data_IF_943495094726
#
_entry.id   IF_943495094726
#
_cell.length_a   1.000
_cell.length_b   1.000
_cell.length_c   1.000
_cell.angle_alpha   90.00
_cell.angle_beta   90.00
_cell.angle_gamma   90.00
#
_symmetry.space_group_name_H-M   'P 1'
#
loop_
_entity.id
_entity.type
_entity.pdbx_description
1 polymer ?
#
# COMPACT_ATOMS: atom_id res chain seq x y z
N UNK A 1 26.99 -4.01 -69.30
CA UNK A 1 27.75 -3.67 -68.07
C UNK A 1 27.55 -2.49 -67.06
N UNK A 2 28.04 -1.44 -67.56
CA UNK A 2 28.02 -0.16 -66.65
C UNK A 2 26.92 -0.09 -65.42
N UNK A 3 25.55 -0.32 -66.08
CA UNK A 3 24.33 -0.04 -65.11
C UNK A 3 24.60 -0.72 -63.71
N UNK A 4 25.00 -2.12 -63.84
CA UNK A 4 25.23 -3.64 -62.84
C UNK A 4 25.88 -3.00 -61.56
N UNK A 5 27.09 -2.46 -62.30
CA UNK A 5 28.24 -1.77 -61.31
C UNK A 5 27.78 -0.42 -60.58
N UNK A 6 26.78 0.23 -61.34
CA UNK A 6 26.48 1.18 -60.38
C UNK A 6 25.41 0.92 -59.38
N UNK A 7 24.01 -0.24 -59.47
CA UNK A 7 23.82 -0.70 -58.63
C UNK A 7 24.31 -1.49 -57.48
N UNK A 8 25.35 -2.28 -57.58
CA UNK A 8 26.36 -2.94 -56.56
C UNK A 8 26.77 -1.82 -55.73
N UNK A 9 27.23 -0.47 -56.52
CA UNK A 9 27.82 0.46 -55.24
C UNK A 9 27.05 1.13 -54.71
N UNK A 10 25.74 1.23 -55.31
CA UNK A 10 24.40 2.44 -54.02
C UNK A 10 23.29 1.07 -53.51
N UNK A 11 23.41 -0.18 -53.69
CA UNK A 11 23.60 -1.27 -52.62
C UNK A 11 24.25 -1.54 -51.45
N UNK A 12 25.26 -1.31 -51.83
CA UNK A 12 26.47 -1.15 -51.10
C UNK A 12 26.58 -0.34 -49.61
N UNK A 13 26.23 1.05 -50.09
CA UNK A 13 26.25 2.21 -49.34
C UNK A 13 24.98 2.18 -49.00
N UNK A 14 23.90 2.01 -49.19
CA UNK A 14 22.72 1.53 -48.29
C UNK A 14 22.45 0.96 -47.55
N UNK A 15 23.44 -0.38 -47.57
CA UNK A 15 23.93 -1.33 -46.30
C UNK A 15 24.63 -0.14 -45.37
N UNK A 16 25.62 0.33 -46.20
CA UNK A 16 26.48 0.68 -44.90
C UNK A 16 26.02 1.65 -44.42
N UNK A 17 25.02 2.69 -44.81
CA UNK A 17 24.61 3.32 -44.43
C UNK A 17 23.21 2.90 -43.06
N UNK A 18 22.82 2.06 -43.58
CA UNK A 18 21.89 1.56 -42.38
C UNK A 18 22.45 0.53 -41.82
N UNK A 19 23.31 0.03 -41.83
CA UNK A 19 24.47 -0.29 -40.76
C UNK A 19 25.38 0.14 -39.47
N UNK A 20 25.49 1.56 -39.99
CA UNK A 20 25.84 2.53 -39.27
C UNK A 20 24.79 3.41 -38.80
N UNK A 21 23.76 3.28 -38.81
CA UNK A 21 22.52 4.21 -38.46
C UNK A 21 21.82 3.19 -36.87
N UNK A 22 21.98 1.54 -37.26
CA UNK A 22 21.72 0.97 -36.47
C UNK A 22 22.44 0.38 -35.38
N UNK A 23 23.40 0.16 -35.94
CA UNK A 23 25.00 0.49 -34.98
C UNK A 23 25.40 1.48 -33.90
N UNK A 24 24.56 2.32 -34.51
CA UNK A 24 24.81 3.73 -33.45
C UNK A 24 23.81 3.89 -32.70
N UNK A 25 22.32 3.21 -32.92
CA UNK A 25 21.07 3.16 -32.30
C UNK A 25 21.57 2.45 -31.12
N UNK A 26 21.98 1.45 -31.28
CA UNK A 26 22.20 0.10 -30.01
C UNK A 26 23.17 1.15 -28.74
N UNK A 27 24.46 1.28 -29.22
CA UNK A 27 25.06 2.29 -28.53
C UNK A 27 25.11 3.24 -28.02
N UNK A 28 24.06 4.17 -28.77
CA UNK A 28 23.73 5.55 -28.10
C UNK A 28 22.53 4.94 -27.03
N UNK A 29 20.92 3.86 -27.22
CA UNK A 29 20.36 3.59 -26.16
C UNK A 29 21.02 3.24 -25.16
N UNK A 30 22.17 2.39 -25.21
CA UNK A 30 23.23 1.81 -23.78
C UNK A 30 23.58 3.26 -23.01
N UNK A 31 24.78 4.00 -23.72
CA UNK A 31 24.94 5.58 -23.70
C UNK A 31 24.02 6.35 -22.75
N UNK A 32 22.98 6.28 -23.50
CA UNK A 32 21.42 7.51 -22.65
C UNK A 32 21.50 6.64 -21.50
N UNK A 33 21.04 5.13 -21.62
CA UNK A 33 21.00 4.91 -19.99
C UNK A 33 21.66 4.94 -18.87
N UNK A 34 22.88 5.52 -19.07
CA UNK A 34 24.37 5.28 -18.53
C UNK A 34 24.25 6.45 -17.70
N UNK A 35 23.74 7.88 -18.62
CA UNK A 35 23.63 9.28 -18.18
C UNK A 35 22.55 9.54 -17.16
N UNK A 36 21.48 8.69 -17.26
CA UNK A 36 20.01 8.50 -16.36
C UNK A 36 19.92 7.43 -15.52
N UNK A 37 21.13 6.79 -15.00
CA UNK A 37 21.62 6.13 -13.56
C UNK A 37 22.02 6.82 -12.65
N UNK A 38 21.38 6.62 -11.50
CA UNK A 38 21.82 7.07 -9.76
C UNK A 38 22.45 5.75 -9.40
N UNK A 39 23.60 5.75 -8.73
CA UNK A 39 24.09 4.77 -7.77
C UNK A 39 23.21 4.67 -6.20
N UNK A 40 22.73 4.17 -5.98
CA UNK A 40 22.06 4.49 -4.74
C UNK A 40 22.86 3.14 -4.26
N UNK A 41 23.01 3.80 -2.88
CA UNK A 41 23.80 2.64 -1.62
C UNK A 41 22.48 2.25 -1.03
N UNK A 42 22.12 0.83 -1.33
CA UNK A 42 21.52 -0.04 -0.41
C UNK A 42 22.03 -0.44 0.75
N UNK A 43 21.98 -0.43 1.95
CA UNK A 43 22.54 -1.13 2.98
C UNK A 43 23.64 -1.89 2.57
N UNK A 44 24.97 -0.43 2.49
CA UNK A 44 25.89 -0.96 2.21
C UNK A 44 26.53 -1.32 0.80
N UNK A 45 25.87 -1.68 -0.07
CA UNK A 45 25.70 -2.17 -1.57
C UNK A 45 25.34 -1.34 -2.78
N UNK A 46 26.20 -0.64 -3.22
CA UNK A 46 25.96 -0.21 -4.60
C UNK A 46 24.98 -0.82 -5.71
N UNK A 47 24.14 -0.08 -6.03
CA UNK A 47 23.12 -0.57 -6.99
C UNK A 47 22.88 1.27 -7.88
N UNK A 48 23.05 0.28 -8.86
CA UNK A 48 22.91 1.44 -10.22
C UNK A 48 21.26 1.49 -11.17
N UNK A 49 20.56 1.83 -10.25
CA UNK A 49 19.07 2.54 -10.60
C UNK A 49 18.79 3.88 -11.70
N UNK A 50 17.73 3.74 -12.67
CA UNK A 50 17.59 4.89 -13.26
C UNK A 50 16.81 5.79 -12.94
N UNK A 51 16.53 6.92 -13.18
CA UNK A 51 16.00 7.78 -12.30
C UNK A 51 14.54 7.59 -12.35
N UNK A 52 14.21 7.11 -13.06
CA UNK A 52 12.41 6.92 -13.20
C UNK A 52 12.13 5.51 -12.75
N UNK A 53 13.01 4.69 -12.37
CA UNK A 53 12.59 3.56 -11.39
C UNK A 53 11.55 3.35 -10.44
N UNK A 54 11.10 2.40 -10.52
CA UNK A 54 9.54 2.07 -9.28
C UNK A 54 9.76 1.44 -7.99
N UNK A 55 9.52 1.29 -7.35
CA UNK A 55 9.40 0.84 -5.64
C UNK A 55 8.26 0.00 -5.92
N UNK A 56 8.21 -1.52 -5.92
CA UNK A 56 6.70 -2.29 -5.34
C UNK A 56 7.32 -2.75 -3.98
N UNK A 57 6.32 -3.33 -3.22
CA UNK A 57 6.10 -4.12 -2.05
C UNK A 57 5.29 -4.89 -1.91
N UNK A 58 5.57 -6.26 -1.09
CA UNK A 58 4.67 -7.07 -1.07
C UNK A 58 4.47 -8.15 0.66
N UNK A 59 3.73 -7.85 1.05
CA UNK A 59 3.33 -8.23 2.34
C UNK A 59 2.59 -9.49 2.46
N UNK A 60 3.27 -10.40 3.79
CA UNK A 60 2.64 -11.37 4.00
C UNK A 60 2.82 -11.65 5.10
N UNK A 61 1.54 -12.21 5.57
CA UNK A 61 1.61 -13.13 7.17
C UNK A 61 2.90 -13.70 6.83
N UNK A 62 2.53 -15.44 6.09
CA UNK A 62 3.01 -16.50 6.03
C UNK A 62 2.62 -16.95 4.81
N UNK A 63 4.09 -17.30 3.83
CA UNK A 63 3.75 -18.48 2.83
C UNK A 63 3.16 -19.76 3.32
N UNK A 64 2.86 -20.46 2.16
CA UNK A 64 2.27 -22.10 2.75
C UNK A 64 2.87 -23.14 2.06
N UNK A 65 2.80 -24.28 2.36
CA UNK A 65 3.79 -25.38 2.46
C UNK A 65 3.81 -26.14 0.68
N UNK A 66 3.13 -25.43 -0.01
CA UNK A 66 2.67 -25.85 -1.37
C UNK A 66 3.21 -26.44 -2.04
N UNK A 67 4.88 -26.61 -2.16
CA UNK A 67 5.86 -27.18 -2.83
C UNK A 67 6.81 -27.25 -2.33
N UNK A 68 7.49 -28.63 -2.71
CA UNK A 68 8.99 -29.07 -1.91
C UNK A 68 9.91 -28.03 -2.42
N UNK A 69 10.12 -27.50 -1.23
CA UNK A 69 11.53 -26.70 -1.35
C UNK A 69 12.88 -27.68 -0.85
N UNK A 70 13.84 -27.25 -1.88
CA UNK A 70 15.06 -27.63 -1.61
C UNK A 70 15.28 -27.70 0.10
N UNK A 71 16.17 -28.87 0.35
CA UNK A 71 16.52 -29.31 1.90
C UNK A 71 17.26 -28.03 2.61
N UNK A 72 18.09 -27.17 2.02
CA UNK A 72 18.61 -25.88 2.58
C UNK A 72 17.55 -24.91 2.87
N UNK A 73 16.20 -25.15 2.79
CA UNK A 73 15.12 -23.81 3.10
C UNK A 73 14.09 -24.77 4.00
N UNK A 74 14.10 -26.43 4.64
CA UNK A 74 13.76 -26.59 5.51
C UNK A 74 13.27 -25.85 6.71
N UNK A 75 12.35 -25.99 7.03
CA UNK A 75 11.17 -24.92 8.17
C UNK A 75 10.49 -23.70 7.32
N UNK A 76 10.95 -23.55 6.11
CA UNK A 76 10.79 -22.50 5.17
C UNK A 76 8.80 -22.53 5.02
N UNK A 77 8.34 -21.45 4.83
CA UNK A 77 6.73 -21.54 3.92
C UNK A 77 7.20 -20.92 2.41
N UNK A 78 7.09 -21.35 1.45
CA UNK A 78 7.16 -20.95 0.08
C UNK A 78 5.75 -20.44 -0.82
N UNK A 79 6.55 -18.84 -1.24
CA UNK A 79 5.18 -18.04 -2.23
C UNK A 79 6.59 -18.00 -3.68
N UNK A 80 5.06 -18.27 -4.54
CA UNK A 80 5.53 -18.07 -6.03
C UNK A 80 5.14 -16.43 -6.17
N UNK A 81 6.20 -15.83 -6.34
CA UNK A 81 5.75 -14.22 -6.87
C UNK A 81 6.04 -14.18 -8.62
N UNK A 82 5.49 -13.79 -9.22
CA UNK A 82 5.00 -13.66 -10.47
C UNK A 82 5.31 -11.68 -10.89
N UNK A 83 6.34 -11.28 -11.31
CA UNK A 83 6.29 -9.97 -11.10
C UNK A 83 6.17 -9.75 -12.73
N UNK A 84 5.00 -8.56 -13.19
CA UNK A 84 4.63 -8.03 -14.66
C UNK A 84 4.87 -6.53 -14.47
N UNK A 85 6.26 -5.94 -14.45
CA UNK A 85 6.41 -4.74 -15.10
C UNK A 85 6.81 -3.91 -15.80
N UNK A 86 6.61 -2.69 -16.35
CA UNK A 86 6.45 -2.17 -17.75
C UNK A 86 8.08 -1.15 -17.26
N UNK A 87 8.90 -0.93 -16.43
CA UNK A 87 10.01 -0.12 -16.28
C UNK A 87 10.47 -0.87 -15.08
N UNK A 88 11.64 -0.42 -14.68
CA UNK A 88 12.65 -0.79 -13.45
C UNK A 88 12.75 -0.56 -12.31
N UNK A 89 12.44 -1.67 -12.06
CA UNK A 89 11.57 -2.00 -10.63
C UNK A 89 12.73 -2.53 -9.21
N UNK A 90 12.60 -1.87 -8.29
CA UNK A 90 13.02 -2.77 -6.52
C UNK A 90 11.92 -3.06 -6.05
N UNK A 91 11.83 -4.13 -5.92
CA UNK A 91 10.90 -5.11 -5.03
C UNK A 91 11.29 -4.90 -3.72
N UNK A 92 10.27 -4.54 -2.78
CA UNK A 92 10.52 -4.75 -1.27
C UNK A 92 9.27 -6.04 -0.84
N UNK A 93 10.63 -6.87 -0.43
CA UNK A 93 9.06 -8.53 0.22
C UNK A 93 9.62 -8.29 2.07
N UNK A 94 7.97 -8.58 2.17
CA UNK A 94 7.77 -8.06 3.54
C UNK A 94 7.21 -9.47 4.18
N UNK A 95 7.97 -10.23 5.46
CA UNK A 95 7.37 -11.02 5.78
C UNK A 95 7.39 -11.14 7.38
N UNK A 96 5.81 -11.85 7.70
CA UNK A 96 6.24 -11.99 9.15
C UNK A 96 6.79 -13.70 9.65
N UNK A 97 6.69 -14.54 9.04
CA UNK A 97 6.68 -15.69 9.04
C UNK A 97 8.44 -16.08 8.30
N UNK A 98 8.83 -17.07 8.45
CA UNK A 98 9.83 -17.60 7.77
C UNK A 98 9.86 -18.02 6.17
N UNK A 99 9.79 -17.15 5.07
CA UNK A 99 9.14 -17.11 3.94
C UNK A 99 10.39 -17.67 2.68
N UNK A 100 10.09 -18.25 2.15
CA UNK A 100 11.20 -18.37 0.76
C UNK A 100 10.60 -17.79 -0.62
N UNK A 101 10.51 -16.60 -1.11
CA UNK A 101 10.41 -15.95 -2.30
C UNK A 101 10.51 -16.60 -3.46
N UNK A 102 10.00 -17.13 -4.51
CA UNK A 102 10.19 -17.61 -5.24
C UNK A 102 10.08 -16.54 -6.13
N UNK A 103 10.39 -15.24 -7.12
CA UNK A 103 10.43 -14.62 -8.40
C UNK A 103 10.79 -15.27 -9.27
N UNK A 104 10.00 -14.90 -10.00
CA UNK A 104 9.64 -15.08 -11.67
C UNK A 104 9.41 -14.08 -12.28
N UNK A 105 10.35 -12.93 -12.99
CA UNK A 105 9.87 -11.98 -13.78
C UNK A 105 9.35 -12.45 -15.38
N UNK A 106 8.05 -11.88 -15.64
CA UNK A 106 7.85 -11.96 -16.65
C UNK A 106 8.32 -11.00 -18.27
N UNK A 107 8.98 -9.86 -17.64
CA UNK A 107 10.18 -9.28 -18.79
C UNK A 107 11.49 -9.00 -18.17
N UNK A 108 12.34 -10.04 -18.57
CA UNK A 108 13.43 -10.01 -17.74
C UNK A 108 14.77 -8.95 -17.94
N UNK A 109 15.38 -8.27 -16.50
CA UNK A 109 16.05 -7.40 -16.43
C UNK A 109 15.44 -5.97 -15.92
N UNK A 110 14.41 -6.14 -15.55
CA UNK A 110 13.55 -5.19 -15.03
C UNK A 110 13.60 -4.92 -13.57
N UNK A 111 13.52 -6.17 -13.33
CA UNK A 111 13.43 -5.93 -11.48
C UNK A 111 15.22 -5.93 -11.35
N UNK A 112 15.64 -4.72 -10.97
CA UNK A 112 16.84 -4.59 -10.51
C UNK A 112 17.94 -4.93 -9.09
N UNK A 113 16.71 -4.50 -7.99
CA UNK A 113 17.03 -5.34 -6.70
C UNK A 113 15.92 -5.84 -6.27
N UNK A 114 16.18 -6.73 -5.17
CA UNK A 114 15.22 -7.29 -4.28
C UNK A 114 15.85 -6.80 -2.93
N UNK A 115 14.86 -6.36 -1.99
CA UNK A 115 15.03 -5.90 -0.73
C UNK A 115 14.36 -6.75 0.18
N UNK A 116 15.07 -7.89 1.27
CA UNK A 116 14.72 -8.43 2.22
C UNK A 116 14.11 -7.95 3.25
N UNK A 117 13.50 -8.13 3.88
CA UNK A 117 12.69 -7.41 5.24
C UNK A 117 11.33 -8.30 6.35
N UNK A 118 11.88 -8.48 6.72
CA UNK A 118 10.77 -9.11 8.07
C UNK A 118 10.89 -9.39 9.43
N UNK A 119 9.98 -10.09 10.20
CA UNK A 119 10.22 -10.24 11.91
C UNK A 119 10.91 -11.32 12.09
N UNK A 120 10.89 -12.66 11.02
CA UNK A 120 12.09 -13.97 10.63
C UNK A 120 12.96 -13.76 9.51
N UNK A 121 13.68 -14.44 9.45
CA UNK A 121 14.48 -14.96 8.25
C UNK A 121 13.59 -15.09 7.10
N UNK A 122 14.07 -14.67 6.19
CA UNK A 122 13.53 -14.12 4.60
C UNK A 122 14.77 -14.77 3.47
N UNK A 123 14.17 -15.80 2.59
CA UNK A 123 15.23 -15.75 1.34
C UNK A 123 14.67 -15.83 0.18
N UNK A 124 14.80 -15.55 -0.62
CA UNK A 124 14.55 -15.76 -1.96
C UNK A 124 15.22 -16.50 -2.99
N UNK A 125 14.31 -17.31 -4.07
CA UNK A 125 14.88 -18.05 -5.50
C UNK A 125 14.80 -17.15 -6.57
N UNK A 126 15.53 -16.64 -7.32
CA UNK A 126 15.74 -15.78 -8.37
C UNK A 126 15.31 -16.80 -9.87
N UNK A 127 14.44 -17.14 -10.09
CA UNK A 127 14.43 -17.69 -11.49
C UNK A 127 14.52 -16.95 -12.68
N UNK A 128 16.06 -17.11 -13.59
CA UNK A 128 16.52 -16.24 -14.61
C UNK A 128 16.05 -14.76 -14.61
N UNK A 129 15.87 -14.21 -12.92
CA UNK A 129 16.41 -13.01 -12.71
C UNK A 129 18.05 -12.81 -12.77
N UNK A 130 18.71 -11.74 -12.82
CA UNK A 130 19.77 -10.95 -12.47
C UNK A 130 19.80 -9.78 -11.23
N UNK A 131 18.39 -9.55 -10.88
CA UNK A 131 18.36 -8.84 -9.50
C UNK A 131 19.21 -9.23 -8.55
N UNK A 132 20.16 -8.17 -7.95
CA UNK A 132 20.88 -8.01 -6.74
C UNK A 132 19.90 -8.02 -5.33
N UNK A 133 19.85 -9.24 -4.80
CA UNK A 133 19.25 -9.60 -3.15
C UNK A 133 19.76 -8.79 -2.40
N UNK A 134 18.99 -8.43 -1.72
CA UNK A 134 19.66 -7.44 -0.29
C UNK A 134 18.75 -7.49 0.72
N UNK A 135 19.43 -7.65 1.98
CA UNK A 135 18.78 -8.20 3.06
C UNK A 135 18.93 -9.02 3.78
N UNK A 136 17.82 -9.75 4.46
CA UNK A 136 17.58 -11.09 5.33
C UNK A 136 18.19 -11.28 6.26
N UNK A 137 18.02 -11.82 7.29
CA UNK A 137 18.75 -11.70 8.80
C UNK A 137 20.23 -11.68 8.40
N UNK A 138 20.27 -10.69 9.91
CA UNK A 138 21.94 -9.77 10.02
C UNK A 138 22.31 -9.32 8.48
N UNK A 139 21.60 -8.49 7.69
CA UNK A 139 21.87 -7.98 7.23
C UNK A 139 21.85 -6.21 7.19
N UNK A 140 22.42 -5.57 6.62
CA UNK A 140 22.26 -3.76 6.82
C UNK A 140 20.89 -3.61 6.14
N UNK A 141 20.16 -4.01 5.76
CA UNK A 141 19.03 -3.93 5.78
C UNK A 141 17.83 -4.78 6.33
N UNK A 142 18.23 -3.93 7.53
CA UNK A 142 17.22 -4.58 8.65
C UNK A 142 15.95 -3.77 9.08
N UNK A 143 15.25 -5.23 8.85
CA UNK A 143 13.88 -4.10 9.21
C UNK A 143 12.65 -4.77 9.07
N UNK A 144 11.58 -4.56 9.77
CA UNK A 144 10.37 -5.41 10.31
C UNK A 144 9.45 -5.42 9.45
N UNK A 145 8.35 -6.67 9.90
CA UNK A 145 7.30 -6.86 9.17
C UNK A 145 6.66 -5.05 8.73
N UNK A 146 6.58 -5.41 7.97
CA UNK A 146 5.29 -3.99 7.44
C UNK A 146 3.88 -4.71 6.93
N UNK A 147 2.87 -4.17 7.04
CA UNK A 147 1.67 -4.28 6.53
C UNK A 147 0.98 -3.11 6.32
N UNK A 148 -0.23 -3.12 5.81
CA UNK A 148 -1.18 -2.34 5.49
C UNK A 148 -1.01 -1.06 6.05
N UNK A 149 -1.41 -1.53 7.95
CA UNK A 149 -1.80 -0.67 9.42
C UNK A 149 -0.36 0.40 9.12
N UNK A 150 0.92 -0.09 8.57
CA UNK A 150 2.64 -0.07 8.31
C UNK A 150 3.19 0.92 7.37
N UNK A 151 1.97 1.42 6.42
CA UNK A 151 2.57 1.80 5.29
C UNK A 151 3.62 3.07 5.78
N UNK A 152 3.12 4.48 6.65
CA UNK A 152 4.17 5.24 6.77
C UNK A 152 5.57 4.49 7.52
N UNK A 153 5.81 3.66 8.17
CA UNK A 153 6.73 2.93 8.26
C UNK A 153 7.58 2.36 7.27
N UNK A 154 6.90 1.58 6.37
CA UNK A 154 7.47 1.10 5.03
C UNK A 154 8.17 2.28 4.49
N UNK A 155 7.13 3.16 4.14
CA UNK A 155 7.79 4.47 3.27
C UNK A 155 8.84 5.10 3.86
N UNK A 156 8.91 5.34 5.18
CA UNK A 156 9.86 5.48 5.53
C UNK A 156 11.01 4.62 5.46
N UNK A 157 11.04 3.48 5.67
CA UNK A 157 11.89 2.54 5.48
C UNK A 157 12.38 2.59 3.97
N UNK A 158 11.59 2.65 2.86
CA UNK A 158 11.54 3.17 1.63
C UNK A 158 12.83 3.90 1.01
N UNK A 159 12.10 5.30 2.01
CA UNK A 159 12.59 6.51 1.57
C UNK A 159 14.28 6.86 1.90
N UNK A 160 14.42 6.13 3.15
CA UNK A 160 15.85 5.38 3.66
C UNK A 160 16.98 5.28 2.91
N UNK A 161 16.40 4.10 2.22
CA UNK A 161 17.26 3.22 1.21
C UNK A 161 17.19 3.68 0.05
N UNK A 162 16.23 3.54 -0.10
CA UNK A 162 15.36 3.77 -1.78
C UNK A 162 15.69 5.19 -2.07
N UNK A 163 15.22 6.41 -1.44
CA UNK A 163 15.10 7.62 -1.51
C UNK A 163 13.64 7.90 -3.02
N UNK A 164 12.87 6.74 -2.09
CA UNK A 164 11.30 6.79 -2.74
C UNK A 164 10.62 6.23 -1.91
N UNK A 165 9.10 6.60 -2.21
CA UNK A 165 8.00 5.90 -1.38
C UNK A 165 8.00 4.37 -2.21
N UNK A 166 7.29 3.75 -1.35
CA UNK A 166 6.66 2.38 -2.33
C UNK A 166 5.79 3.29 -3.31
N UNK A 167 5.67 2.55 -4.66
CA UNK A 167 4.55 2.97 -5.42
C UNK A 167 3.08 2.07 -5.03
N UNK A 168 3.26 1.02 -4.90
CA UNK A 168 2.14 0.04 -4.95
C UNK A 168 2.86 -1.13 -3.91
N UNK A 169 1.74 -1.17 -2.37
CA UNK A 169 1.75 -2.65 -1.63
C UNK A 169 0.50 -3.41 -2.10
N UNK A 170 1.35 -4.82 -2.50
CA UNK A 170 0.76 -6.15 -2.28
C UNK A 170 0.09 -6.43 -0.64
N UNK A 171 -0.84 -6.59 -0.39
CA UNK A 171 -1.17 -7.16 1.08
C UNK A 171 -1.66 -8.43 0.67
N UNK A 172 -1.77 -9.07 1.31
CA UNK A 172 -2.04 -10.78 1.69
C UNK A 172 -2.13 -11.86 3.08
N UNK A 173 -3.04 -12.12 3.06
CA UNK A 173 -2.93 -12.62 4.49
C UNK A 173 -1.46 -14.00 4.41
N UNK A 174 -2.40 -15.14 4.59
CA UNK A 174 -1.77 -16.28 4.34
C UNK A 174 -1.51 -16.42 2.47
N UNK A 175 -0.69 -16.77 1.85
CA UNK A 175 -0.69 -17.00 0.44
C UNK A 175 0.29 -17.66 0.30
N UNK A 176 -0.07 -18.60 -1.01
CA UNK A 176 1.09 -19.24 -1.85
C UNK A 176 1.66 -19.13 -2.99
N UNK A 177 0.93 -17.55 -3.30
CA UNK A 177 1.14 -17.15 -4.78
C UNK A 177 0.58 -15.17 -4.89
N UNK A 178 1.79 -14.96 -5.15
CA UNK A 178 1.18 -13.08 -5.24
C UNK A 178 1.68 -12.81 -7.15
N UNK A 179 0.69 -12.19 -8.07
CA UNK A 179 0.95 -11.57 -8.83
C UNK A 179 1.42 -9.83 -8.43
N UNK A 180 2.30 -9.62 -9.08
CA UNK A 180 2.85 -7.70 -8.71
C UNK A 180 2.73 -7.14 -10.30
N UNK A 181 1.85 -7.23 -10.50
CA UNK A 181 1.31 -6.55 -11.93
C UNK A 181 1.18 -4.60 -11.77
N UNK A 182 1.92 -3.87 -11.97
CA UNK A 182 2.04 -2.65 -12.49
C UNK A 182 1.14 -1.91 -13.12
N UNK A 183 0.44 -2.72 -13.99
CA UNK A 183 -0.68 -1.76 -15.15
C UNK A 183 -1.62 -1.62 -14.31
N UNK A 184 -2.17 -1.88 -12.97
CA UNK A 184 -3.00 -1.06 -12.30
C UNK A 184 -2.52 -0.05 -11.22
N UNK A 185 -0.87 0.22 -11.32
CA UNK A 185 -1.10 1.26 -10.18
C UNK A 185 -1.41 3.03 -10.80
N UNK A 186 -1.22 3.37 -11.76
CA UNK A 186 -1.30 4.40 -11.92
C UNK A 186 -2.74 4.65 -12.21
N UNK A 187 -3.66 3.41 -12.83
CA UNK A 187 -4.81 4.17 -12.75
C UNK A 187 -5.76 4.33 -11.28
N UNK A 188 -4.77 3.12 -10.26
CA UNK A 188 -5.32 3.35 -8.66
C UNK A 188 -4.78 4.73 -7.94
N UNK A 189 -3.75 5.14 -8.66
CA UNK A 189 -2.83 6.65 -7.93
C UNK A 189 -3.67 7.16 -8.51
N UNK A 190 -4.04 7.41 -9.59
CA UNK A 190 -5.58 8.83 -10.07
C UNK A 190 -6.68 8.70 -9.41
N UNK A 191 -7.28 7.37 -9.28
CA UNK A 191 -8.40 7.34 -8.63
C UNK A 191 -8.35 7.76 -6.88
N UNK A 192 -7.13 7.55 -6.34
CA UNK A 192 -6.75 7.53 -5.07
C UNK A 192 -6.89 9.04 -4.81
N UNK A 193 -6.12 9.65 -5.89
CA UNK A 193 -5.72 11.36 -6.01
C UNK A 193 -6.80 11.84 -6.00
N UNK A 194 -7.95 11.60 -6.63
CA UNK A 194 -9.48 12.65 -6.81
C UNK A 194 -10.35 12.04 -5.72
N UNK A 195 -10.21 11.19 -4.96
CA UNK A 195 -10.93 10.55 -4.06
C UNK A 195 -10.46 11.51 -2.67
N UNK A 196 -9.01 11.57 -2.78
CA UNK A 196 -8.32 12.23 -1.48
C UNK A 196 -8.61 14.14 -1.99
N UNK A 197 -8.84 14.16 -2.89
CA UNK A 197 -9.42 15.67 -3.47
C UNK A 197 -10.91 16.05 -3.25
N UNK A 198 -11.69 14.84 -3.60
CA UNK A 198 -13.18 14.86 -2.93
C UNK A 198 -13.32 15.09 -1.29
N UNK A 199 -12.47 14.66 -0.59
CA UNK A 199 -12.34 14.51 0.77
C UNK A 199 -12.73 15.80 1.60
N UNK A 200 -13.62 16.76 1.94
CA UNK A 200 -13.70 17.49 1.96
C UNK A 200 -13.41 17.20 4.01
N UNK A 201 -12.77 17.92 4.65
CA UNK A 201 -12.45 18.21 6.08
C UNK A 201 -13.84 19.05 6.38
N UNK A 202 -14.97 18.25 6.63
CA UNK A 202 -16.06 19.01 6.93
C UNK A 202 -16.12 19.13 8.25
N UNK A 203 -15.48 19.91 8.82
CA UNK A 203 -15.00 20.23 10.11
C UNK A 203 -16.65 20.82 10.45
N UNK A 204 -17.21 19.74 11.56
CA UNK A 204 -18.67 20.43 12.21
C UNK A 204 -17.86 21.75 12.78
N UNK A 205 -18.94 22.77 13.30
CA UNK A 205 -18.68 23.59 14.09
C UNK A 205 -18.02 23.06 15.46
N UNK A 206 -16.36 23.52 15.83
CA UNK A 206 -16.31 23.72 16.55
C UNK A 206 -17.08 23.76 18.02
N UNK A 207 -17.91 22.89 18.52
CA UNK A 207 -18.77 22.80 19.18
C UNK A 207 -18.08 22.54 20.78
N UNK A 208 -17.43 23.55 21.57
CA UNK A 208 -16.95 23.19 22.57
C UNK A 208 -18.01 23.60 23.52
N UNK A 209 -19.01 22.54 24.04
CA UNK A 209 -19.87 23.00 25.06
C UNK A 209 -19.17 21.96 26.61
N UNK A 210 -19.23 23.12 27.35
CA UNK A 210 -19.03 23.17 28.84
C UNK A 210 -20.02 22.15 29.61
N UNK A 211 -21.34 21.19 29.04
CA UNK A 211 -21.93 20.35 30.06
C UNK A 211 -22.47 19.45 28.58
N UNK A 212 -21.55 18.36 29.06
CA UNK A 212 -22.39 16.95 28.47
C UNK A 212 -23.46 16.54 28.71
N UNK A 213 -24.53 16.90 27.85
CA UNK A 213 -25.90 16.18 28.40
C UNK A 213 -26.04 14.75 28.43
N UNK A 214 -26.16 14.25 29.70
CA UNK A 214 -26.62 12.93 30.56
C UNK A 214 -27.89 12.79 29.61
N UNK A 215 -27.73 11.25 29.04
CA UNK A 215 -28.94 10.61 29.04
C UNK A 215 -29.36 9.70 29.33
N UNK A 216 -30.67 8.92 29.02
CA UNK A 216 -31.23 7.86 29.45
C UNK A 216 -30.58 6.46 29.01
N UNK A 217 -30.46 5.57 29.88
CA UNK A 217 -29.51 4.24 29.44
C UNK A 217 -30.39 3.47 28.23
N UNK A 218 -29.74 2.68 27.34
CA UNK A 218 -29.87 1.91 25.93
C UNK A 218 -30.65 2.88 25.03
N UNK A 219 -31.55 2.19 24.51
CA UNK A 219 -32.34 2.56 23.13
C UNK A 219 -33.12 3.81 23.44
N UNK A 220 -33.32 3.80 24.48
CA UNK A 220 -34.39 5.57 24.96
C UNK A 220 -33.51 6.49 24.93
N UNK A 221 -31.92 6.24 25.34
CA UNK A 221 -30.48 7.78 25.56
C UNK A 221 -30.66 7.70 24.19
N UNK A 222 -30.19 6.57 23.36
CA UNK A 222 -29.94 6.88 21.48
C UNK A 222 -31.32 7.75 20.74
N UNK A 223 -32.51 7.31 21.25
CA UNK A 223 -33.81 7.89 20.64
C UNK A 223 -33.72 9.64 21.29
N UNK A 224 -33.76 10.13 22.21
CA UNK A 224 -33.18 11.19 22.80
C UNK A 224 -32.18 11.82 22.42
N UNK A 225 -30.87 11.46 22.35
CA UNK A 225 -29.95 11.78 21.28
C UNK A 225 -30.12 12.41 19.48
N UNK A 226 -30.82 11.23 19.37
CA UNK A 226 -30.81 11.74 17.99
C UNK A 226 -32.31 13.02 17.78
N UNK A 227 -32.98 12.76 18.82
CA UNK A 227 -34.53 14.27 18.82
C UNK A 227 -33.30 14.95 19.11
N UNK A 228 -32.37 15.18 20.10
CA UNK A 228 -31.64 16.64 20.16
C UNK A 228 -30.73 16.75 19.32
N UNK A 229 -30.48 16.25 18.13
CA UNK A 229 -29.60 16.38 17.49
C UNK A 229 -28.41 16.51 17.45
N UNK A 230 -27.73 15.68 19.01
CA UNK A 230 -26.59 15.32 19.25
C UNK A 230 -25.85 14.34 18.10
N UNK A 231 -26.62 13.27 17.74
CA UNK A 231 -26.08 12.26 16.61
C UNK A 231 -27.25 12.31 15.35
N UNK A 232 -26.88 11.70 14.34
CA UNK A 232 -28.38 11.36 13.54
C UNK A 232 -27.41 10.04 12.53
N UNK A 233 -28.15 9.62 11.94
CA UNK A 233 -27.88 7.80 10.92
C UNK A 233 -26.91 8.35 10.40
N UNK A 234 -26.09 7.26 10.26
CA UNK A 234 -24.73 7.42 9.00
C UNK A 234 -25.49 7.23 7.72
N UNK A 235 -25.02 7.90 6.46
CA UNK A 235 -25.66 7.80 5.20
C UNK A 235 -24.26 6.87 4.58
N UNK A 236 -24.08 6.53 3.15
CA UNK A 236 -23.48 5.85 2.58
C UNK A 236 -22.27 6.88 2.16
N UNK A 237 -22.73 8.07 2.23
CA UNK A 237 -21.43 9.08 1.76
C UNK A 237 -20.56 9.48 3.30
N UNK A 238 -21.31 9.57 4.64
CA UNK A 238 -20.67 9.10 5.59
C UNK A 238 -19.39 7.70 6.02
N UNK A 239 -20.14 6.97 5.41
CA UNK A 239 -18.79 5.65 5.16
C UNK A 239 -17.72 5.86 4.05
N UNK A 240 -18.15 6.73 3.04
CA UNK A 240 -17.40 6.79 2.33
C UNK A 240 -16.30 7.78 2.56
N UNK A 241 -16.88 8.60 3.53
CA UNK A 241 -15.60 9.74 3.98
C UNK A 241 -15.01 8.99 5.17
N UNK A 242 -15.35 7.55 5.80
CA UNK A 242 -14.69 7.32 6.58
C UNK A 242 -13.56 6.64 5.90
N UNK A 243 -13.89 5.86 5.09
CA UNK A 243 -12.52 5.12 4.58
C UNK A 243 -11.98 6.05 3.74
N UNK A 244 -11.98 7.17 3.44
CA UNK A 244 -11.54 7.70 2.87
C UNK A 244 -10.62 8.85 3.96
N UNK A 245 -10.88 8.85 5.20
CA UNK A 245 -10.18 9.28 6.43
C UNK A 245 -8.99 8.45 6.81
N UNK A 246 -9.83 6.97 6.62
CA UNK A 246 -8.59 5.92 6.99
C UNK A 246 -7.32 5.76 6.02
N UNK A 247 -7.83 6.41 4.88
CA UNK A 247 -7.05 6.13 3.55
C UNK A 247 -5.89 6.89 3.52
N UNK A 248 -6.52 8.27 3.99
CA UNK A 248 -5.72 9.76 4.29
C UNK A 248 -4.64 9.53 5.21
N UNK A 249 -5.18 8.81 6.39
CA UNK A 249 -3.97 8.72 7.41
C UNK A 249 -2.94 7.86 7.46
N UNK A 250 -3.76 6.56 6.39
CA UNK A 250 -2.70 5.52 6.03
C UNK A 250 -1.73 5.98 4.63
N UNK A 251 -1.89 6.59 4.00
CA UNK A 251 -0.91 6.83 2.83
C UNK A 251 -0.47 8.23 3.12
N UNK A 252 -0.94 9.06 3.81
CA UNK A 252 -0.91 10.64 4.17
C UNK A 252 -1.11 11.23 2.72
N UNK A 253 -0.91 12.59 3.03
CA UNK A 253 -1.43 13.67 2.21
C UNK A 253 -0.33 14.02 1.27
N UNK A 254 0.43 13.11 0.49
CA UNK A 254 1.44 12.98 -0.48
C UNK A 254 0.82 13.04 -2.01
N UNK A 255 1.30 14.06 -2.53
CA UNK A 255 1.42 14.40 -3.91
C UNK A 255 1.43 12.82 -4.63
N UNK A 256 2.27 12.09 -4.57
CA UNK A 256 2.50 10.34 -4.82
C UNK A 256 1.97 9.59 -3.68
N UNK A 257 0.79 9.40 -3.54
CA UNK A 257 0.53 8.47 -2.17
C UNK A 257 0.68 7.01 -2.73
N UNK A 258 1.49 5.86 -1.90
CA UNK A 258 1.14 4.68 -2.32
C UNK A 258 0.21 3.77 -2.13
N UNK A 259 -0.41 3.03 -3.56
CA UNK A 259 -1.50 2.26 -3.60
C UNK A 259 -1.48 0.84 -2.75
N UNK A 260 -2.64 0.49 -2.21
CA UNK A 260 -2.92 -1.16 -1.69
C UNK A 260 -3.40 -2.00 -2.64
N UNK A 261 -2.99 -2.69 -2.47
CA UNK A 261 -3.62 -3.94 -3.76
C UNK A 261 -3.74 -5.46 -3.00
N UNK A 262 -4.86 -5.99 -3.31
CA UNK A 262 -5.12 -7.07 -2.47
C UNK A 262 -6.32 -6.33 -1.47
N UNK A 263 -6.04 -5.52 -0.85
CA UNK A 263 -7.66 -4.97 0.26
C UNK A 263 -8.75 -5.11 -0.70
N UNK A 264 -9.29 -5.99 -1.56
CA UNK A 264 -10.12 -4.95 -2.65
C UNK A 264 -11.67 -4.68 -1.93
N UNK A 265 -11.91 -5.30 -0.82
CA UNK A 265 -13.14 -4.51 0.12
C UNK A 265 -13.23 -4.92 1.59
N UNK A 266 -12.03 -5.13 1.75
CA UNK A 266 -11.95 -5.20 3.30
C UNK A 266 -11.40 -4.22 3.98
N UNK A 267 -11.11 -2.75 3.93
CA UNK A 267 -10.93 -1.65 4.50
C UNK A 267 -12.44 -0.92 4.39
N UNK A 268 -13.34 -1.73 3.23
CA UNK A 268 -14.99 -0.86 3.46
C UNK A 268 -15.23 -1.77 4.98
N UNK A 269 -15.86 -0.32 5.42
CA UNK A 269 -16.28 -0.48 6.90
C UNK A 269 -17.68 -0.69 6.91
N UNK A 270 -18.08 -2.11 7.05
CA UNK A 270 -19.48 -2.85 6.38
C UNK A 270 -20.50 -1.80 7.92
N UNK A 271 -20.69 -0.86 7.95
CA UNK A 271 -21.68 0.30 8.86
C UNK A 271 -23.36 -0.88 8.43
N UNK A 272 -23.77 -1.53 10.12
CA UNK A 272 -24.73 -1.78 9.67
C UNK A 272 -25.70 -0.47 9.87
N UNK A 273 -26.24 -0.21 9.02
CA UNK A 273 -27.01 1.23 8.81
C UNK A 273 -28.17 1.29 9.84
N UNK A 274 -28.82 0.42 10.43
CA UNK A 274 -29.90 0.53 11.38
C UNK A 274 -29.20 1.07 12.72
N UNK A 275 -27.91 0.65 13.01
CA UNK A 275 -27.33 1.13 14.64
C UNK A 275 -26.09 2.12 14.14
N UNK A 276 -25.71 2.68 13.09
CA UNK A 276 -25.02 3.19 12.81
C UNK A 276 -25.07 5.10 13.04
N UNK A 277 -24.14 5.18 13.62
CA UNK A 277 -24.60 7.18 13.93
C UNK A 277 -23.12 8.11 13.64
N UNK A 278 -23.21 9.58 13.02
CA UNK A 278 -22.85 10.66 13.04
C UNK A 278 -22.31 11.30 14.61
N UNK A 279 -21.75 11.48 15.31
CA UNK A 279 -21.64 12.51 16.11
C UNK A 279 -21.62 14.08 15.41
N UNK A 280 -22.54 14.86 15.99
CA UNK A 280 -22.81 15.92 15.89
C UNK A 280 -22.21 16.91 16.57
N UNK A 281 -22.48 16.47 18.03
CA UNK A 281 -22.07 17.35 18.91
C UNK A 281 -21.71 16.28 19.82
N UNK A 282 -20.94 16.94 21.10
CA UNK A 282 -20.31 16.07 22.25
C UNK A 282 -21.98 15.79 23.16
N UNK A 283 -21.58 14.28 23.57
CA UNK A 283 -22.53 14.14 24.67
C UNK A 283 -22.34 12.98 25.79
N UNK A 284 -22.72 12.68 26.39
CA UNK A 284 -22.59 11.36 27.34
C UNK A 284 -22.88 10.20 27.10
N UNK A 285 -21.95 9.18 26.26
CA UNK A 285 -23.02 7.75 26.21
C UNK A 285 -23.66 7.45 26.78
N UNK A 286 -25.10 7.13 26.81
CA UNK A 286 -25.87 5.73 27.29
C UNK A 286 -25.51 5.08 27.73
N UNK A 287 -25.83 4.72 29.42
CA UNK A 287 -25.77 3.19 29.72
C UNK A 287 -25.79 2.15 29.39
N UNK A 288 -25.75 1.19 29.34
CA UNK A 288 -26.61 -0.28 28.91
C UNK A 288 -26.38 -0.29 27.13
N UNK A 289 -25.33 -0.13 26.83
CA UNK A 289 -25.09 -0.14 25.36
C UNK A 289 -24.61 -1.51 25.08
N UNK A 290 -25.62 -2.75 25.43
CA UNK A 290 -24.93 -3.72 25.26
C UNK A 290 -25.29 -5.40 24.63
N UNK A 291 -25.47 -5.42 23.87
CA UNK A 291 -26.08 -6.80 22.94
C UNK A 291 -26.51 -6.57 21.92
N UNK A 292 -28.14 -6.13 21.45
CA UNK A 292 -28.92 -5.83 20.72
C UNK A 292 -29.17 -4.10 20.88
N UNK A 293 -28.37 -3.33 21.95
CA UNK A 293 -28.21 -2.43 22.41
C UNK A 293 -27.01 -1.35 22.14
N UNK A 294 -25.83 -1.92 21.26
CA UNK A 294 -24.90 -1.81 20.92
C UNK A 294 -24.69 -1.40 19.60
N UNK A 295 -24.15 -0.06 19.47
CA UNK A 295 -24.28 0.79 18.42
C UNK A 295 -22.52 1.47 18.03
N UNK A 296 -23.09 1.61 15.96
CA UNK A 296 -21.11 2.35 15.92
C UNK A 296 -21.66 3.67 15.89
N UNK A 297 -20.54 4.21 16.38
CA UNK A 297 -20.46 6.06 15.99
C UNK A 297 -19.46 6.28 15.59
N UNK A 298 -19.37 7.66 14.27
CA UNK A 298 -18.55 8.07 13.81
C UNK A 298 -18.16 9.87 13.93
N UNK A 299 -16.90 9.96 15.06
CA UNK A 299 -16.69 10.98 14.89
C UNK A 299 -15.51 11.49 13.64
N UNK A 300 -16.51 12.94 13.38
CA UNK A 300 -15.89 13.57 11.99
C UNK A 300 -14.52 14.65 13.34
N UNK A 301 -14.18 15.01 12.01
CA UNK A 301 -12.81 16.13 12.00
C UNK A 301 -13.36 17.05 12.60
N UNK A 302 -12.68 18.11 14.24
CA UNK A 302 -13.40 18.94 14.88
C UNK A 302 -14.76 18.80 15.80
N UNK A 303 -15.39 17.45 16.01
CA UNK A 303 -16.15 17.36 17.09
C UNK A 303 -15.60 17.29 18.04
N UNK A 304 -15.79 17.86 19.03
CA UNK A 304 -15.77 17.83 20.43
C UNK A 304 -15.67 15.87 20.59
N UNK A 305 -14.93 15.37 21.18
CA UNK A 305 -15.24 13.73 22.04
C UNK A 305 -16.49 13.85 22.97
N UNK A 306 -17.34 12.56 22.53
CA UNK A 306 -18.00 12.21 23.54
C UNK A 306 -17.68 11.51 24.76
N UNK A 307 -17.70 11.52 26.45
CA UNK A 307 -17.39 11.05 27.70
C UNK A 307 -18.68 10.06 28.23
N UNK A 308 -18.12 9.19 28.78
CA UNK A 308 -18.45 7.84 29.25
C UNK A 308 -18.34 6.67 28.78
N UNK A 309 -18.96 5.05 29.26
CA UNK A 309 -18.41 4.52 29.02
C UNK A 309 -19.01 3.54 27.76
N UNK A 310 -18.00 2.88 26.73
CA UNK A 310 -18.69 2.63 25.13
C UNK A 310 -19.68 1.29 25.33
N UNK A 311 -19.47 0.74 26.70
CA UNK A 311 -20.09 -0.63 26.86
C UNK A 311 -19.73 -1.62 25.41
N UNK A 312 -20.69 -2.22 24.69
CA UNK A 312 -20.32 -3.01 23.59
C UNK A 312 -20.16 -2.52 22.30
N UNK A 313 -20.32 -0.84 22.74
CA UNK A 313 -20.14 0.01 21.22
C UNK A 313 -18.93 0.23 20.63
N UNK A 314 -18.86 0.74 19.11
CA UNK A 314 -17.77 1.38 18.55
C UNK A 314 -17.93 2.51 18.07
N UNK A 315 -16.47 3.09 18.38
CA UNK A 315 -16.36 4.36 18.46
C UNK A 315 -15.27 4.65 17.45
N UNK A 316 -15.31 5.31 16.17
CA UNK A 316 -14.43 5.66 14.90
C UNK A 316 -14.00 7.22 14.85
N UNK A 317 -12.61 6.96 14.91
CA UNK A 317 -12.77 8.77 14.81
C UNK A 317 -12.11 9.22 13.71
N UNK A 318 -12.74 10.15 13.04
CA UNK A 318 -12.12 10.48 11.51
C UNK A 318 -10.85 11.40 11.66
N UNK A 319 -10.43 11.99 12.63
CA UNK A 319 -9.54 12.83 12.83
C UNK A 319 -7.84 12.15 12.94
N UNK A 320 -7.66 11.41 13.25
CA UNK A 320 -6.69 10.40 13.79
C UNK A 320 -6.84 8.76 13.77
N UNK A 321 -7.98 8.70 13.12
CA UNK A 321 -8.19 6.69 12.50
C UNK A 321 -8.77 6.24 13.69
N UNK A 322 -8.11 6.63 15.49
CA UNK A 322 -8.47 5.43 16.05
C UNK A 322 -10.01 4.98 15.90
N UNK A 323 -9.60 3.04 16.55
CA UNK A 323 -10.86 2.81 17.34
C UNK A 323 -11.24 3.01 18.15
N UNK A 324 -12.22 3.20 19.40
CA UNK A 324 -12.69 2.74 20.62
C UNK A 324 -13.77 1.91 20.73
N UNK A 325 -13.72 0.78 21.51
CA UNK A 325 -14.82 -0.47 22.20
C UNK A 325 -15.33 -1.86 21.23
N UNK A 326 -15.55 -2.30 21.29
CA UNK A 326 -15.89 -3.57 21.37
C UNK A 326 -15.32 -4.29 19.70
N UNK A 327 -16.07 -3.34 18.79
CA UNK A 327 -15.89 -3.43 17.66
C UNK A 327 -13.98 -3.57 16.99
N UNK A 328 -13.22 -2.87 17.93
CA UNK A 328 -11.88 -2.26 17.35
C UNK A 328 -10.56 -3.08 17.27
N UNK A 329 -10.63 -4.43 17.43
CA UNK A 329 -10.05 -5.68 17.43
C UNK A 329 -10.22 -6.77 15.98
N UNK A 330 -9.89 -5.79 15.03
CA UNK A 330 -10.22 -6.15 13.38
C UNK A 330 -9.34 -5.95 12.75
#
# INVERSE_FOLDING_TARGET
MKNKILYAIIAGLILIVLFLVFYRNDKLSSVATTLNSINIDICGSIVSLPKDYQVLAASVYAGTSSHSLPAEYNGYKAIDVVVTVTKPTVIVLTGYEQNVWNIKETQPNLVKAVLLIGSYDQKVILNDSKAKVLGGKNSACNGSYYDEQEIEQLNRYSQSHLKRNVDALYVLGETKYINMDDSQIEPLKNKLKDQLQAYTKKTASVLTSEHYIQLPESDEGMQKALQLGLIRPVTNSDAEQFDLAQIRLTVGNNSDPTVIIGLGDELRHEFYPDRSYVILKPFKFPGDMYGGHSATFNLPEGVAYPIGELSHSTLYNMSDGTCRGAGCSH
#
